data_IF_100530232391
#
_entry.id   IF_100530232391
#
_cell.length_a   1.000
_cell.length_b   1.000
_cell.length_c   1.000
_cell.angle_alpha   90.00
_cell.angle_beta   90.00
_cell.angle_gamma   90.00
#
_symmetry.space_group_name_H-M   'P 1'
#
loop_
_entity.id
_entity.type
_entity.pdbx_description
1 polymer ?
#
# COMPACT_ATOMS: atom_id res chain seq x y z
N UNK A 1 14.93 9.52 15.96
CA UNK A 1 15.29 8.58 15.82
C UNK A 1 14.24 8.21 14.50
N UNK A 2 14.01 9.43 13.91
CA UNK A 2 12.46 9.86 13.01
C UNK A 2 12.27 9.27 11.59
N UNK A 3 13.27 8.64 10.98
CA UNK A 3 13.57 8.56 9.48
C UNK A 3 13.37 7.08 9.26
N UNK A 4 13.06 6.13 10.11
CA UNK A 4 12.61 4.93 9.47
C UNK A 4 11.38 4.55 9.14
N UNK A 5 10.86 4.11 8.15
CA UNK A 5 9.21 3.66 7.81
C UNK A 5 9.62 2.47 7.30
N UNK A 6 8.46 1.76 7.58
CA UNK A 6 7.70 0.30 7.17
C UNK A 6 6.86 0.74 5.71
N UNK A 7 6.90 0.22 5.07
CA UNK A 7 5.25 0.09 4.17
C UNK A 7 5.26 -0.95 3.16
N UNK A 8 4.06 -1.60 3.10
CA UNK A 8 3.60 -2.47 2.28
C UNK A 8 2.15 -2.29 1.89
N UNK A 9 1.58 -3.33 1.56
CA UNK A 9 -0.15 -3.44 0.48
C UNK A 9 -0.36 -5.15 0.85
N UNK A 10 -1.40 -4.99 1.30
CA UNK A 10 -2.30 -6.03 1.85
C UNK A 10 -1.79 -6.46 2.83
N UNK A 11 -1.43 -8.29 2.95
CA UNK A 11 -0.92 -8.22 4.15
C UNK A 11 1.13 -7.50 4.31
N UNK A 12 1.33 -6.76 3.37
CA UNK A 12 2.53 -6.09 3.71
C UNK A 12 2.41 -4.97 4.63
N UNK A 13 0.98 -4.87 4.19
CA UNK A 13 0.56 -3.37 5.22
C UNK A 13 0.44 -3.54 6.93
N UNK A 14 -0.07 -5.03 7.02
CA UNK A 14 -0.55 -5.63 8.21
C UNK A 14 1.01 -6.01 9.04
N UNK A 15 2.01 -6.60 8.11
CA UNK A 15 3.45 -6.37 8.75
C UNK A 15 4.20 -5.36 9.14
N UNK A 16 3.65 -3.98 8.10
CA UNK A 16 4.38 -2.65 8.33
C UNK A 16 3.69 -1.85 9.46
N UNK A 17 2.43 -2.38 10.02
CA UNK A 17 1.45 -1.93 11.33
C UNK A 17 2.19 -2.59 12.28
N UNK A 18 2.52 -3.79 12.39
CA UNK A 18 2.72 -4.43 13.50
C UNK A 18 4.34 -4.13 13.77
N UNK A 19 5.49 -3.91 12.79
CA UNK A 19 6.97 -3.14 12.67
C UNK A 19 6.56 -1.98 13.61
N UNK A 20 5.70 -0.87 13.35
CA UNK A 20 5.13 0.14 13.84
C UNK A 20 4.74 -0.37 15.80
N UNK A 21 4.03 -0.97 15.93
CA UNK A 21 3.60 -1.12 17.31
C UNK A 21 4.49 -1.88 18.21
N UNK A 22 5.41 -2.80 17.64
CA UNK A 22 6.30 -4.09 18.16
C UNK A 22 7.49 -3.40 18.53
N UNK A 23 7.97 -2.50 17.52
CA UNK A 23 9.48 -1.48 17.51
C UNK A 23 8.63 -0.06 17.54
N UNK A 24 8.42 0.87 17.47
CA UNK A 24 8.12 1.87 18.58
C UNK A 24 9.48 2.88 18.36
N UNK A 25 10.42 1.95 19.07
CA UNK A 25 11.94 2.99 18.62
C UNK A 25 12.73 2.70 17.85
N UNK A 26 12.30 1.82 17.01
CA UNK A 26 12.91 1.97 15.62
C UNK A 26 12.37 2.29 14.76
N UNK A 27 10.67 2.26 14.20
CA UNK A 27 10.02 2.93 13.28
C UNK A 27 9.39 3.88 13.64
N UNK A 28 9.57 4.91 13.24
CA UNK A 28 9.31 6.25 13.63
C UNK A 28 7.53 6.41 12.50
N UNK A 29 7.09 5.77 11.47
CA UNK A 29 5.81 5.18 11.17
C UNK A 29 5.38 4.44 10.30
N UNK A 30 4.67 4.26 9.90
CA UNK A 30 4.40 3.14 8.86
C UNK A 30 3.43 3.05 7.73
N UNK A 31 3.22 2.87 6.42
CA UNK A 31 2.35 2.87 5.70
C UNK A 31 2.05 1.70 4.94
N UNK A 32 0.67 1.84 5.29
CA UNK A 32 -0.52 0.60 4.51
C UNK A 32 -1.45 0.83 3.62
N UNK A 33 -1.11 0.26 2.46
CA UNK A 33 -1.51 0.52 1.14
C UNK A 33 -2.66 -0.96 1.02
N UNK A 34 -4.07 -0.87 1.20
CA UNK A 34 -5.55 -1.59 0.80
C UNK A 34 -5.07 -2.72 2.09
N UNK A 35 -4.63 -2.48 3.49
CA UNK A 35 -4.60 -3.67 4.04
C UNK A 35 -5.69 -4.73 4.31
N UNK A 36 -4.89 -5.93 4.54
CA UNK A 36 -5.78 -6.81 4.27
C UNK A 36 -6.59 -7.14 5.54
N UNK A 37 -7.09 -6.61 6.13
CA UNK A 37 -8.68 -6.49 7.23
C UNK A 37 -9.21 -7.96 7.38
N UNK A 38 -9.48 -8.71 6.43
CA UNK A 38 -10.54 -10.02 6.04
C UNK A 38 -10.00 -10.85 6.96
N UNK A 39 -8.61 -10.83 7.48
CA UNK A 39 -8.40 -12.40 7.90
C UNK A 39 -8.25 -13.57 7.32
N UNK A 40 -8.65 -13.46 6.78
CA UNK A 40 -8.44 -15.18 5.92
C UNK A 40 -7.88 -14.97 4.52
N UNK A 41 -7.20 -16.38 4.43
CA UNK A 41 -6.46 -16.54 3.00
C UNK A 41 -7.33 -17.55 2.52
N UNK A 42 -8.45 -18.09 2.54
CA UNK A 42 -8.97 -18.95 2.06
C UNK A 42 -10.36 -18.39 1.01
N UNK A 43 -9.58 -18.54 -0.12
CA UNK A 43 -10.21 -18.22 -1.35
C UNK A 43 -11.32 -18.99 -1.82
N UNK A 44 -12.57 -18.14 -2.25
CA UNK A 44 -13.96 -19.16 -2.48
C UNK A 44 -13.10 -19.39 -4.16
N UNK A 45 -14.74 -20.32 -4.66
CA UNK A 45 -14.10 -21.42 -5.85
C UNK A 45 -14.10 -19.95 -6.87
N UNK A 46 -15.41 -18.96 -6.85
CA UNK A 46 -15.03 -17.74 -7.66
C UNK A 46 -13.73 -16.85 -8.01
N UNK A 47 -12.59 -17.01 -6.82
CA UNK A 47 -11.80 -16.07 -6.23
C UNK A 47 -12.13 -14.80 -6.06
N UNK A 48 -13.24 -14.68 -4.90
CA UNK A 48 -12.60 -14.35 -3.98
C UNK A 48 -12.55 -14.49 -2.31
N UNK A 49 -12.22 -13.39 -1.81
CA UNK A 49 -11.92 -13.87 -0.34
C UNK A 49 -13.40 -14.15 0.88
N UNK A 50 -13.20 -15.01 1.57
CA UNK A 50 -13.74 -15.31 2.73
C UNK A 50 -13.88 -14.46 3.71
N UNK A 51 -15.03 -13.80 3.96
CA UNK A 51 -14.74 -13.00 5.56
C UNK A 51 -15.00 -13.55 6.19
N UNK A 52 -13.53 -13.62 7.14
CA UNK A 52 -13.59 -13.57 8.64
C UNK A 52 -13.40 -12.83 9.69
N UNK A 53 -14.76 -12.20 9.88
CA UNK A 53 -15.10 -11.57 11.04
C UNK A 53 -14.25 -11.66 12.66
N UNK A 54 -13.96 -13.15 12.57
CA UNK A 54 -13.58 -13.44 13.89
C UNK A 54 -11.38 -13.41 14.26
N UNK A 55 -10.96 -13.29 12.67
CA UNK A 55 -9.89 -13.01 12.93
C UNK A 55 -9.31 -11.65 12.20
N UNK A 56 -10.40 -10.92 11.37
CA UNK A 56 -10.53 -9.65 11.68
C UNK A 56 -10.25 -8.95 12.66
N UNK A 57 -11.34 -9.43 13.73
CA UNK A 57 -11.79 -8.46 14.90
C UNK A 57 -10.50 -8.57 16.03
N UNK A 58 -9.74 -9.82 15.67
CA UNK A 58 -8.14 -10.18 16.31
C UNK A 58 -7.33 -9.05 16.54
N UNK A 59 -7.09 -8.91 14.95
CA UNK A 59 -6.14 -7.78 14.33
C UNK A 59 -6.62 -6.28 14.32
N UNK A 60 -7.73 -6.11 14.64
CA UNK A 60 -7.88 -4.78 14.77
C UNK A 60 -8.24 -4.35 16.69
N UNK A 61 -8.17 -5.23 17.43
CA UNK A 61 -8.07 -5.50 18.97
C UNK A 61 -6.99 -5.38 19.14
N UNK A 62 -5.96 -6.38 18.07
CA UNK A 62 -4.27 -6.02 18.47
C UNK A 62 -3.84 -4.89 17.87
N UNK A 63 -4.02 -4.09 16.76
CA UNK A 63 -4.10 -2.56 16.56
C UNK A 63 -4.42 -2.16 17.65
N UNK A 64 -5.55 -2.08 18.00
CA UNK A 64 -5.87 -0.88 19.13
C UNK A 64 -5.18 -1.08 20.54
N UNK A 65 -5.16 -2.04 21.09
CA UNK A 65 -3.86 -2.89 22.04
C UNK A 65 -2.09 -1.96 22.30
N UNK A 66 -1.64 -1.99 20.90
CA UNK A 66 -0.63 -1.87 20.36
C UNK A 66 0.08 -0.90 20.14
N UNK A 67 -0.94 0.06 19.38
CA UNK A 67 -0.28 1.11 18.57
C UNK A 67 0.23 2.18 19.39
N UNK A 68 1.54 2.67 19.37
CA UNK A 68 2.20 3.74 20.32
C UNK A 68 1.35 4.82 20.24
N UNK A 69 0.90 5.66 21.41
CA UNK A 69 0.11 7.23 22.18
C UNK A 69 1.43 7.94 22.26
N UNK A 70 2.22 7.85 21.93
CA UNK A 70 3.37 8.90 22.46
C UNK A 70 3.40 10.14 21.62
N UNK A 71 2.52 10.29 20.35
CA UNK A 71 2.73 11.34 19.76
C UNK A 71 3.37 11.62 18.60
N UNK A 72 4.30 10.95 18.78
CA UNK A 72 5.37 10.58 17.96
C UNK A 72 5.60 10.26 16.48
N UNK A 73 4.62 9.46 16.36
CA UNK A 73 4.76 8.15 15.20
C UNK A 73 3.57 8.61 14.40
N UNK A 74 3.93 8.69 12.63
CA UNK A 74 3.27 8.66 11.28
C UNK A 74 2.37 7.48 10.98
N UNK A 75 1.26 7.35 10.81
CA UNK A 75 0.61 6.68 9.75
C UNK A 75 -0.15 6.98 8.46
N UNK A 76 0.46 6.24 7.82
CA UNK A 76 -1.00 5.95 6.58
C UNK A 76 -1.35 4.98 6.35
N UNK A 77 -2.79 5.03 5.50
CA UNK A 77 -3.48 4.06 5.46
C UNK A 77 -4.83 4.89 4.49
N UNK A 78 -4.47 3.61 3.56
CA UNK A 78 -5.24 3.55 2.12
C UNK A 78 -5.97 2.22 1.89
N UNK A 79 -7.02 2.87 0.82
CA UNK A 79 -7.87 1.41 0.55
C UNK A 79 -8.63 2.16 -0.86
N UNK A 80 -8.64 0.79 -1.78
CA UNK A 80 -9.21 1.03 -2.89
C UNK A 80 -11.18 0.77 -2.37
N UNK A 81 -11.64 0.72 -3.50
CA UNK A 81 -12.92 0.90 -3.40
C UNK A 81 -14.01 -0.08 -4.17
N UNK A 82 -13.45 -1.28 -4.77
CA UNK A 82 -13.75 -2.01 -5.73
C UNK A 82 -13.22 -3.24 -5.68
N UNK A 83 -13.65 -4.58 -6.42
CA UNK A 83 -12.97 -5.89 -6.43
C UNK A 83 -13.10 -5.90 -5.17
N UNK A 84 -11.64 -6.95 -4.66
CA UNK A 84 -11.66 -7.34 -2.77
C UNK A 84 -11.42 -5.95 -2.27
N UNK A 85 -10.85 -4.82 -2.47
CA UNK A 85 -10.67 -3.68 -1.51
C UNK A 85 -12.23 -3.31 -0.82
N UNK A 86 -13.12 -3.43 -1.92
CA UNK A 86 -14.47 -3.05 -1.56
C UNK A 86 -14.95 -3.83 -0.13
N UNK A 87 -14.51 -5.35 -0.11
CA UNK A 87 -14.36 -5.93 1.18
C UNK A 87 -14.27 -5.08 2.56
N UNK A 88 -12.89 -4.79 2.54
CA UNK A 88 -11.98 -4.49 3.38
C UNK A 88 -13.05 -2.91 4.54
N UNK A 89 -13.68 -1.90 3.06
CA UNK A 89 -13.97 -0.91 3.63
C UNK A 89 -14.47 -0.93 5.28
N UNK A 90 -15.40 -2.11 5.39
CA UNK A 90 -16.04 -2.11 7.26
C UNK A 90 -14.88 -1.94 7.91
N UNK A 91 -13.46 -2.83 7.79
CA UNK A 91 -12.92 -2.87 9.02
C UNK A 91 -11.69 -1.55 9.16
N UNK A 92 -11.00 -1.31 7.80
CA UNK A 92 -10.73 0.23 7.55
C UNK A 92 -11.41 0.93 8.52
N UNK A 93 -12.68 1.27 8.15
CA UNK A 93 -13.29 2.65 8.91
C UNK A 93 -13.10 2.16 10.48
N UNK A 94 -13.17 1.13 10.76
CA UNK A 94 -12.87 0.79 12.52
C UNK A 94 -11.66 0.89 12.82
N UNK A 95 -10.62 0.50 11.91
CA UNK A 95 -9.30 0.73 12.35
C UNK A 95 -8.77 1.97 11.99
N UNK A 96 -9.26 3.28 11.25
CA UNK A 96 -9.24 4.67 11.40
C UNK A 96 -9.62 5.14 12.29
N UNK A 97 -10.69 4.63 13.12
CA UNK A 97 -11.48 5.25 14.09
C UNK A 97 -10.45 4.59 15.67
N UNK A 98 -10.44 3.66 15.62
CA UNK A 98 -9.16 2.89 16.76
C UNK A 98 -7.79 4.26 16.49
N UNK A 99 -7.24 4.47 15.44
CA UNK A 99 -6.23 4.81 15.48
C UNK A 99 -6.49 6.54 15.85
N UNK A 100 -7.27 7.05 15.14
CA UNK A 100 -8.05 8.87 15.55
C UNK A 100 -8.03 8.36 16.89
N UNK A 101 -8.53 7.52 17.66
CA UNK A 101 -8.83 7.76 19.42
C UNK A 101 -7.66 7.79 20.35
N UNK A 102 -6.90 6.74 19.25
CA UNK A 102 -5.33 6.70 19.91
C UNK A 102 -4.55 8.06 19.75
N UNK A 103 -4.91 9.69 18.63
CA UNK A 103 -4.43 10.37 18.95
C UNK A 103 -3.69 10.62 17.51
N UNK A 104 -4.00 10.07 16.84
CA UNK A 104 -3.12 10.13 15.75
C UNK A 104 -3.95 10.79 14.54
N UNK A 105 -4.27 11.99 13.99
CA UNK A 105 -5.36 12.64 13.45
C UNK A 105 -4.28 13.63 11.82
N UNK A 106 -5.01 14.17 11.36
CA UNK A 106 -4.87 14.63 9.95
C UNK A 106 -4.38 16.15 10.46
N UNK A 107 -5.32 16.49 11.40
CA UNK A 107 -4.38 18.26 12.14
C UNK A 107 -3.35 18.05 12.53
N UNK A 108 -2.94 17.39 13.55
CA UNK A 108 -1.28 16.35 14.13
C UNK A 108 -0.54 16.10 12.91
N UNK A 109 -0.83 16.23 11.61
CA UNK A 109 -0.06 15.56 11.08
C UNK A 109 0.59 14.85 11.20
N UNK A 110 0.20 13.25 11.91
CA UNK A 110 0.46 12.09 12.29
C UNK A 110 -0.64 11.02 11.45
N UNK A 111 -1.64 11.34 11.41
CA UNK A 111 -2.71 10.12 10.27
C UNK A 111 -2.19 10.58 8.70
N UNK A 112 -2.54 10.32 7.62
CA UNK A 112 -2.87 10.10 6.18
C UNK A 112 -3.76 9.36 5.80
N UNK A 113 -5.27 9.34 5.69
CA UNK A 113 -6.35 8.72 5.10
C UNK A 113 -6.58 8.67 3.67
N UNK A 114 -6.49 8.04 2.55
CA UNK A 114 -6.59 7.95 1.33
C UNK A 114 -7.52 7.03 0.95
N UNK A 115 -9.04 7.36 0.36
CA UNK A 115 -9.94 6.07 -0.23
C UNK A 115 -9.70 5.89 -1.93
N UNK A 116 -8.84 5.26 -2.65
CA UNK A 116 -8.64 5.43 -4.06
C UNK A 116 -10.23 4.58 -4.97
N UNK A 117 -10.64 5.60 -5.10
CA UNK A 117 -11.98 5.38 -5.82
C UNK A 117 -11.93 5.00 -7.00
N UNK A 118 -12.60 3.57 -7.10
CA UNK A 118 -12.57 2.50 -8.70
C UNK A 118 -11.19 1.85 -8.47
N UNK A 119 -10.59 1.91 -7.44
CA UNK A 119 -9.40 0.78 -7.60
C UNK A 119 -9.82 -0.19 -6.89
N UNK A 120 -8.82 -1.34 -7.16
CA UNK A 120 -8.87 -2.61 -6.37
C UNK A 120 -7.81 -3.25 -6.03
N UNK A 121 -7.35 -4.37 -5.34
CA UNK A 121 -6.21 -5.12 -4.35
C UNK A 121 -5.45 -5.37 -5.70
N UNK A 122 -4.71 -4.68 -6.20
CA UNK A 122 -3.31 -5.73 -6.73
C UNK A 122 -2.42 -3.84 -6.95
N UNK A 123 -1.42 -4.74 -7.54
CA UNK A 123 -0.47 -4.04 -7.68
C UNK A 123 -0.15 -2.89 -8.79
N UNK A 124 -1.05 -2.93 -9.69
CA UNK A 124 -1.28 -1.62 -10.60
C UNK A 124 -2.17 -0.70 -10.08
N UNK A 125 -3.02 -0.82 -9.05
CA UNK A 125 -3.61 0.55 -8.57
C UNK A 125 -2.48 0.97 -7.30
N UNK A 126 -1.98 -0.06 -6.65
CA UNK A 126 -0.92 0.53 -5.61
C UNK A 126 0.16 1.47 -5.85
N UNK A 127 0.83 0.81 -6.93
CA UNK A 127 2.00 1.96 -7.87
C UNK A 127 1.00 3.59 -8.67
N UNK A 128 0.41 3.15 -8.80
CA UNK A 128 -0.62 4.88 -8.89
C UNK A 128 -0.63 5.75 -7.79
N UNK A 129 -0.63 5.54 -6.83
CA UNK A 129 -0.34 6.01 -5.59
C UNK A 129 0.91 6.36 -4.23
N UNK A 130 1.25 5.17 -4.57
CA UNK A 130 2.99 5.01 -3.82
C UNK A 130 3.49 6.60 -3.67
N UNK A 131 3.17 7.37 -4.38
CA UNK A 131 3.83 8.94 -4.20
C UNK A 131 3.51 9.24 -2.99
N UNK A 132 2.17 9.54 -2.60
CA UNK A 132 1.05 9.60 -1.65
C UNK A 132 1.95 9.20 -0.13
N UNK A 133 1.75 8.05 0.10
CA UNK A 133 2.30 7.51 1.28
C UNK A 133 3.61 7.91 1.30
N UNK A 134 5.06 7.69 0.35
CA UNK A 134 6.08 8.52 0.35
C UNK A 134 6.15 10.03 0.96
N UNK A 135 5.39 10.86 0.25
CA UNK A 135 5.77 12.43 0.86
C UNK A 135 4.58 12.57 1.83
N UNK A 136 4.07 11.93 2.49
CA UNK A 136 3.86 11.69 3.85
C UNK A 136 4.63 11.24 4.89
N UNK A 137 5.22 10.04 4.63
CA UNK A 137 6.13 10.12 5.62
C UNK A 137 7.49 10.79 5.40
N UNK A 138 7.97 10.81 4.26
CA UNK A 138 9.25 11.73 3.92
C UNK A 138 8.65 12.87 3.39
N UNK A 139 7.94 13.69 4.53
CA UNK A 139 7.73 15.01 4.29
C UNK A 139 9.08 16.02 4.58
N UNK A 140 9.33 17.11 4.79
CA UNK A 140 10.85 17.69 4.87
C UNK A 140 11.44 17.45 6.37
N UNK A 141 10.52 17.63 7.09
CA UNK A 141 10.65 17.40 8.32
C UNK A 141 11.40 16.09 8.69
N UNK A 142 11.61 15.21 8.16
CA UNK A 142 11.95 14.12 8.02
C UNK A 142 13.17 13.44 7.12
N UNK A 143 13.08 14.15 6.08
CA UNK A 143 14.53 14.59 5.39
C UNK A 143 15.08 15.51 5.40
N UNK A 144 15.56 16.37 6.06
CA UNK A 144 16.19 17.79 6.53
C UNK A 144 17.14 16.81 7.55
N UNK A 145 18.33 16.65 6.69
CA UNK A 145 19.34 15.46 6.98
C UNK A 145 19.76 14.39 6.75
N UNK A 146 18.82 14.10 5.72
CA UNK A 146 19.19 12.44 5.34
C UNK A 146 19.76 12.20 4.08
N UNK A 147 20.67 13.51 2.99
CA UNK A 147 21.35 12.98 2.26
C UNK A 147 20.65 12.59 1.07
N UNK A 148 19.35 12.45 1.03
CA UNK A 148 19.48 12.51 0.09
C UNK A 148 18.70 13.30 -0.96
N UNK A 149 19.62 13.69 -2.26
CA UNK A 149 19.41 14.86 -3.26
C UNK A 149 18.13 14.71 -3.95
N UNK A 150 17.54 16.27 -4.30
CA UNK A 150 16.28 16.29 -4.97
C UNK A 150 15.93 14.92 -6.41
N UNK A 151 15.22 14.55 -6.62
CA UNK A 151 14.57 13.59 -7.68
C UNK A 151 14.83 14.45 -8.99
N UNK A 152 15.87 14.12 -9.81
CA UNK A 152 16.31 14.81 -11.04
C UNK A 152 15.64 14.45 -12.09
N UNK A 153 15.10 13.21 -12.41
CA UNK A 153 14.36 12.97 -12.94
C UNK A 153 12.64 12.97 -13.63
N UNK A 154 13.02 14.39 -14.62
CA UNK A 154 12.11 14.84 -15.13
C UNK A 154 11.45 14.25 -16.85
N UNK A 155 11.88 13.15 -16.95
CA UNK A 155 11.51 12.51 -18.46
C UNK A 155 10.49 11.55 -18.51
N UNK A 156 9.32 11.88 -19.36
CA UNK A 156 8.46 10.73 -19.87
C UNK A 156 9.44 10.25 -20.81
N UNK A 157 9.53 8.98 -20.36
CA UNK A 157 10.33 8.04 -21.62
C UNK A 157 9.59 8.05 -22.78
N UNK A 158 10.36 8.42 -24.22
CA UNK A 158 9.72 8.66 -25.40
C UNK A 158 8.98 8.04 -26.36
N UNK A 159 7.87 8.56 -26.86
CA UNK A 159 7.13 7.43 -27.66
C UNK A 159 6.96 6.66 -28.59
N UNK A 160 8.58 6.46 -28.72
CA UNK A 160 8.95 5.44 -29.84
C UNK A 160 9.41 4.28 -29.41
N UNK A 161 8.25 2.17 -29.84
CA UNK A 161 9.22 1.37 -29.18
C UNK A 161 8.99 1.08 -27.52
N UNK A 162 7.81 1.00 -27.19
CA UNK A 162 7.99 0.61 -25.40
C UNK A 162 8.13 -0.71 -25.22
N UNK A 163 8.98 -1.44 -24.42
CA UNK A 163 9.39 -2.52 -24.29
C UNK A 163 8.47 -2.89 -22.83
N UNK A 164 8.26 -4.44 -23.64
CA UNK A 164 7.27 -4.88 -22.25
C UNK A 164 7.69 -6.03 -21.13
N UNK A 165 7.13 -5.65 -19.95
CA UNK A 165 7.37 -6.34 -18.99
C UNK A 165 6.85 -7.35 -18.87
N UNK A 166 7.21 -8.76 -18.14
CA UNK A 166 6.15 -9.62 -17.24
C UNK A 166 6.62 -9.31 -15.97
N UNK A 167 5.74 -9.58 -15.51
CA UNK A 167 5.62 -9.69 -13.78
C UNK A 167 7.19 -9.95 -13.11
N UNK A 168 8.17 -10.65 -13.62
CA UNK A 168 9.23 -11.07 -13.23
C UNK A 168 10.30 -10.29 -13.88
N UNK A 169 10.29 -9.02 -14.36
CA UNK A 169 10.46 -8.26 -14.79
C UNK A 169 11.59 -8.41 -16.25
N UNK A 170 11.04 -9.67 -16.62
CA UNK A 170 11.44 -10.20 -18.19
C UNK A 170 10.70 -9.12 -18.76
N UNK A 171 12.09 -8.51 -20.34
CA UNK A 171 11.80 -7.91 -20.76
C UNK A 171 11.75 -8.24 -22.45
N UNK A 172 10.55 -7.93 -22.87
CA UNK A 172 10.14 -8.28 -24.47
C UNK A 172 10.48 -7.40 -25.41
N UNK A 173 10.56 -7.45 -26.39
CA UNK A 173 10.28 -6.22 -27.33
C UNK A 173 8.84 -5.96 -27.91
N UNK A 174 8.49 -4.34 -28.07
CA UNK A 174 7.11 -4.71 -28.81
C UNK A 174 6.72 -5.57 -29.79
N UNK A 175 7.75 -5.90 -31.29
CA UNK A 175 7.76 -7.01 -31.74
C UNK A 175 7.16 -8.16 -31.12
N UNK A 176 7.41 -8.61 -29.88
CA UNK A 176 6.68 -9.83 -29.39
C UNK A 176 5.45 -9.78 -28.88
N UNK A 177 4.92 -8.71 -28.90
CA UNK A 177 3.82 -8.98 -28.28
C UNK A 177 2.36 -9.67 -28.83
N UNK A 178 2.55 -10.25 -29.50
CA UNK A 178 1.47 -11.73 -30.66
C UNK A 178 2.11 -12.75 -29.79
N UNK A 179 3.58 -12.88 -29.52
CA UNK A 179 4.07 -14.43 -29.24
C UNK A 179 4.48 -14.06 -28.06
N UNK A 180 3.82 -13.03 -26.99
CA UNK A 180 3.69 -13.25 -25.43
C UNK A 180 3.27 -14.77 -24.98
N UNK A 181 3.88 -14.98 -24.03
CA UNK A 181 3.59 -16.06 -23.30
C UNK A 181 2.13 -15.48 -22.60
N UNK A 182 0.95 -16.73 -22.32
CA UNK A 182 0.36 -16.32 -21.06
C UNK A 182 0.41 -15.71 -19.42
N UNK A 183 0.40 -14.30 -19.64
CA UNK A 183 0.66 -13.96 -18.27
C UNK A 183 0.09 -12.26 -18.58
N UNK A 184 1.09 -11.62 -17.47
CA UNK A 184 0.32 -10.30 -17.10
C UNK A 184 1.75 -9.86 -17.32
N UNK A 185 1.45 -8.41 -18.29
CA UNK A 185 2.59 -7.72 -18.35
C UNK A 185 1.91 -6.09 -18.56
N UNK A 186 3.24 -5.30 -18.82
CA UNK A 186 3.60 -4.01 -18.54
C UNK A 186 3.65 -3.41 -19.53
N UNK A 187 3.29 -2.58 -20.58
CA UNK A 187 3.70 -2.04 -21.71
C UNK A 187 3.51 -0.50 -21.34
N UNK A 188 4.47 0.04 -21.50
CA UNK A 188 4.25 1.82 -21.23
C UNK A 188 3.34 2.21 -19.75
N UNK A 189 3.85 1.60 -18.94
CA UNK A 189 2.87 1.72 -18.07
C UNK A 189 1.71 1.39 -18.11
N UNK A 190 1.17 0.54 -18.64
CA UNK A 190 -0.02 0.11 -18.92
C UNK A 190 -0.34 -1.78 -18.72
N UNK A 191 -0.98 -2.02 -17.77
CA UNK A 191 -0.93 -3.48 -17.46
C UNK A 191 -1.66 -3.84 -18.52
N UNK A 192 -1.81 -5.30 -19.32
CA UNK A 192 -2.71 -5.82 -19.76
C UNK A 192 -2.68 -7.51 -19.49
N UNK A 193 -3.40 -8.23 -20.05
CA UNK A 193 -3.47 -9.98 -19.98
C UNK A 193 -3.33 -10.54 -21.09
N UNK A 194 -2.54 -11.10 -21.56
CA UNK A 194 -2.15 -12.43 -23.06
C UNK A 194 -3.17 -13.25 -21.88
N UNK A 195 -4.20 -13.84 -22.70
CA UNK A 195 -5.12 -14.73 -22.52
C UNK A 195 -5.16 -15.63 -23.86
N UNK A 196 -4.95 -16.98 -23.89
CA UNK A 196 -4.70 -17.57 -25.89
C UNK A 196 -4.90 -17.03 -26.59
#
# INVERSE_FOLDING_TARGET
MDTTFAMGSSMGALASMYLLCEYPEIFGGAACLSTHWIGSLNLNPDYTMNDDEICANAILQYLSDHIPTDGLHRLYMDQGTKDWDAGYIKYEVIAREIVSNKGYTQENGRLYVYDAKGAGHNEWYWQQRVKIPLKFLLSKSAIEGAGIDEITMEYAPSSHAHTIYDLTGHKYSFSDLHHLPQGIYINNGKKFIRRH
#
